data_IF_552525887194
#
_entry.id   IF_552525887194
#
_cell.length_a   1.000
_cell.length_b   1.000
_cell.length_c   1.000
_cell.angle_alpha   90.00
_cell.angle_beta   90.00
_cell.angle_gamma   90.00
#
_symmetry.space_group_name_H-M   'P 1'
#
loop_
_entity.id
_entity.type
_entity.pdbx_description
1 polymer ?
#
# COMPACT_ATOMS: atom_id res chain seq x y z
N UNK A 1 35.41 11.83 17.59
CA UNK A 1 35.53 10.75 16.21
C UNK A 1 36.70 9.89 16.34
N UNK A 2 36.39 8.64 15.47
CA UNK A 2 37.93 7.47 15.27
C UNK A 2 38.98 8.28 14.83
N UNK A 3 39.82 8.21 15.27
CA UNK A 3 41.71 9.02 14.61
C UNK A 3 41.99 8.17 13.32
N UNK A 4 40.99 7.56 13.02
CA UNK A 4 41.14 7.35 11.35
C UNK A 4 39.91 7.20 10.40
N UNK A 5 39.02 8.06 11.37
CA UNK A 5 37.97 8.49 9.85
C UNK A 5 38.12 9.71 8.96
N UNK A 6 38.18 9.32 7.69
CA UNK A 6 38.31 10.26 6.71
C UNK A 6 37.55 10.58 5.85
N UNK A 7 36.68 11.44 6.39
CA UNK A 7 35.41 11.74 5.72
C UNK A 7 35.55 12.57 3.80
N UNK A 8 36.85 12.04 3.60
CA UNK A 8 37.39 12.88 2.38
C UNK A 8 37.29 11.30 1.33
N UNK A 9 36.85 10.17 2.14
CA UNK A 9 36.95 8.86 1.22
C UNK A 9 36.09 8.80 0.63
N UNK A 10 36.21 8.74 -1.04
CA UNK A 10 34.92 8.25 -1.95
C UNK A 10 34.16 7.20 -1.90
N UNK A 11 32.82 7.43 -1.28
CA UNK A 11 32.44 5.79 -1.66
C UNK A 11 32.39 4.75 -2.70
N UNK A 12 32.12 3.81 -2.20
CA UNK A 12 32.02 2.68 -2.86
C UNK A 12 31.63 2.78 -4.38
N UNK A 13 30.22 3.22 -4.35
CA UNK A 13 29.35 3.23 -5.00
C UNK A 13 30.13 4.42 -5.98
N UNK A 14 30.52 5.70 -5.63
CA UNK A 14 31.02 6.51 -6.29
C UNK A 14 32.61 5.98 -7.23
N UNK A 15 33.18 4.75 -6.63
CA UNK A 15 34.05 4.73 -7.11
C UNK A 15 33.72 3.65 -8.28
N UNK A 16 32.83 2.53 -8.10
CA UNK A 16 32.01 1.72 -8.99
C UNK A 16 31.09 2.76 -10.33
N UNK A 17 30.68 3.62 -9.86
CA UNK A 17 30.45 4.36 -10.59
C UNK A 17 31.11 5.04 -12.23
N UNK A 18 31.88 5.36 -11.18
CA UNK A 18 33.50 6.59 -12.14
C UNK A 18 34.29 5.51 -12.85
N UNK A 19 34.31 4.18 -12.12
CA UNK A 19 34.76 2.72 -13.63
C UNK A 19 34.02 1.94 -14.26
N UNK A 20 32.69 2.27 -13.81
CA UNK A 20 31.74 1.99 -15.24
C UNK A 20 31.51 2.85 -15.90
N UNK A 21 31.85 4.32 -15.91
CA UNK A 21 31.70 5.41 -16.99
C UNK A 21 32.91 5.49 -17.74
N UNK A 22 34.23 5.01 -16.95
CA UNK A 22 35.55 5.10 -17.41
C UNK A 22 35.89 4.19 -18.31
N UNK A 23 34.62 2.90 -18.24
CA UNK A 23 34.69 0.99 -19.17
C UNK A 23 35.60 0.92 -19.47
N UNK A 24 37.25 1.69 -19.22
CA UNK A 24 38.41 0.61 -19.45
C UNK A 24 39.39 0.85 -18.25
N UNK A 25 40.44 0.18 -18.18
CA UNK A 25 41.17 0.17 -16.45
C UNK A 25 41.72 1.22 -16.37
N UNK A 26 42.10 2.13 -15.08
CA UNK A 26 42.19 3.49 -14.93
C UNK A 26 43.75 2.79 -13.78
N UNK A 27 44.37 4.22 -13.80
CA UNK A 27 45.16 4.24 -12.59
C UNK A 27 44.94 4.37 -11.35
N UNK A 28 45.14 4.13 -10.57
CA UNK A 28 44.71 4.47 -8.72
C UNK A 28 44.73 6.34 -8.52
N UNK A 29 45.69 7.06 -9.09
CA UNK A 29 45.77 8.22 -9.18
C UNK A 29 44.97 8.91 -9.84
N UNK A 30 44.89 8.54 -10.87
CA UNK A 30 43.20 8.91 -12.21
C UNK A 30 42.34 9.13 -11.25
N UNK A 31 41.91 7.57 -10.97
CA UNK A 31 40.76 7.58 -10.18
C UNK A 31 40.35 8.28 -8.98
N UNK A 32 41.58 8.14 -8.25
CA UNK A 32 41.63 9.31 -7.20
C UNK A 32 41.13 10.70 -7.58
N UNK A 33 41.69 10.96 -8.83
CA UNK A 33 41.52 12.56 -9.69
C UNK A 33 39.97 12.66 -10.12
N UNK A 34 39.89 11.86 -10.57
CA UNK A 34 38.68 11.90 -10.80
C UNK A 34 37.41 11.96 -9.86
N UNK A 35 37.94 11.41 -8.89
CA UNK A 35 36.56 11.49 -7.80
C UNK A 35 36.97 12.46 -6.68
N UNK A 36 37.45 13.68 -6.83
CA UNK A 36 38.37 14.58 -6.34
C UNK A 36 39.12 14.09 -5.13
N UNK A 37 39.30 13.07 -4.91
CA UNK A 37 40.19 12.37 -4.45
C UNK A 37 41.42 13.58 -4.04
N UNK A 38 42.09 13.27 -2.76
CA UNK A 38 44.33 13.77 -2.28
C UNK A 38 44.69 12.56 -3.34
N UNK A 39 46.13 12.91 -3.75
CA UNK A 39 46.64 12.07 -4.21
C UNK A 39 48.31 12.82 -3.99
N UNK A 40 48.81 11.83 -3.03
CA UNK A 40 48.67 10.66 -2.64
C UNK A 40 47.90 10.05 -2.25
N UNK A 41 46.99 9.05 -1.99
CA UNK A 41 46.18 8.43 -1.80
C UNK A 41 46.25 8.44 -0.14
N UNK A 42 45.22 8.83 0.69
CA UNK A 42 45.11 8.78 1.87
C UNK A 42 44.81 7.12 2.20
N UNK A 43 45.27 6.80 3.54
CA UNK A 43 45.41 5.72 4.33
C UNK A 43 43.77 5.00 3.99
N UNK A 44 42.93 5.75 4.43
CA UNK A 44 41.28 5.14 4.49
C UNK A 44 41.05 4.73 2.80
N UNK A 45 41.17 5.17 2.09
CA UNK A 45 41.02 5.35 0.00
C UNK A 45 41.68 3.97 -0.15
N UNK A 46 42.75 3.72 0.50
CA UNK A 46 43.55 2.45 0.04
C UNK A 46 42.93 1.14 0.40
N UNK A 47 42.40 1.42 2.07
CA UNK A 47 41.72 0.58 2.75
C UNK A 47 40.79 0.21 1.61
N UNK A 48 40.09 1.25 1.54
CA UNK A 48 38.85 0.90 0.95
C UNK A 48 39.13 -0.01 -0.58
N UNK A 49 39.57 0.47 -1.38
CA UNK A 49 40.36 -0.15 -2.67
C UNK A 49 40.47 -1.38 -2.45
N UNK A 50 41.50 -1.64 -1.19
CA UNK A 50 41.58 -3.23 -0.96
C UNK A 50 40.70 -4.36 -0.22
N UNK A 51 39.38 -3.37 0.23
CA UNK A 51 38.43 -4.19 0.81
C UNK A 51 37.36 -4.27 -0.11
N UNK A 52 37.66 -3.50 -1.05
CA UNK A 52 36.69 -3.49 -2.45
C UNK A 52 36.98 -4.37 -3.42
N UNK A 53 38.68 -4.76 -3.91
CA UNK A 53 39.33 -5.98 -4.58
C UNK A 53 38.94 -7.51 -3.89
N UNK A 54 39.21 -6.98 -2.16
CA UNK A 54 38.84 -9.04 -1.77
C UNK A 54 37.55 -9.23 -1.46
N UNK A 55 36.43 -8.29 -1.33
CA UNK A 55 34.89 -8.37 -2.03
C UNK A 55 34.84 -8.79 -3.42
N UNK A 56 35.97 -8.70 -4.27
CA UNK A 56 35.72 -9.27 -5.48
C UNK A 56 35.07 -7.48 -6.44
N UNK A 57 34.80 -6.93 -5.94
CA UNK A 57 34.30 -5.83 -6.99
C UNK A 57 34.96 -5.07 -8.16
N UNK A 58 36.34 -4.89 -7.30
CA UNK A 58 37.93 -4.60 -8.29
C UNK A 58 38.56 -5.33 -8.58
N UNK A 59 39.20 -5.56 -10.15
CA UNK A 59 40.58 -6.37 -10.28
C UNK A 59 41.62 -5.06 -10.58
N UNK A 60 42.75 -5.29 -10.38
CA UNK A 60 43.67 -4.96 -11.11
C UNK A 60 44.37 -5.80 -12.55
N UNK A 61 44.74 -5.01 -13.52
CA UNK A 61 45.49 -6.15 -14.27
C UNK A 61 46.68 -6.20 -14.16
N UNK A 62 47.41 -6.80 -15.14
CA UNK A 62 48.87 -6.62 -15.11
C UNK A 62 49.45 -5.51 -15.29
N UNK A 63 49.12 -4.89 -15.46
CA UNK A 63 49.99 -3.47 -15.79
C UNK A 63 49.25 -2.12 -14.10
N UNK A 64 48.88 -3.22 -13.05
CA UNK A 64 48.69 -2.37 -12.21
C UNK A 64 47.26 -1.20 -11.99
N UNK A 65 46.56 -1.83 -13.22
CA UNK A 65 45.15 -0.37 -13.36
C UNK A 65 43.91 -1.09 -12.77
N UNK A 66 43.08 -0.42 -12.19
CA UNK A 66 42.05 -0.75 -11.65
C UNK A 66 40.99 -1.02 -12.52
N UNK A 67 40.13 -2.14 -12.79
CA UNK A 67 38.78 -2.39 -13.34
C UNK A 67 37.70 -2.91 -12.52
N UNK A 68 36.41 -2.18 -13.05
CA UNK A 68 35.16 -3.16 -12.17
C UNK A 68 35.48 -4.76 -12.44
N UNK A 69 35.17 -5.71 -11.87
CA UNK A 69 35.17 -7.18 -11.99
C UNK A 69 34.20 -7.44 -12.41
N UNK A 70 33.98 -7.20 -13.99
CA UNK A 70 32.75 -7.95 -14.69
C UNK A 70 32.64 -9.94 -14.89
N UNK A 71 33.71 -10.63 -14.01
CA UNK A 71 33.23 -12.03 -14.08
C UNK A 71 32.54 -12.42 -12.64
N UNK A 72 31.51 -11.04 -11.90
CA UNK A 72 30.48 -11.84 -11.12
C UNK A 72 29.18 -10.88 -11.34
N UNK A 73 28.49 -11.87 -11.52
CA UNK A 73 26.94 -11.36 -11.44
C UNK A 73 26.16 -11.14 -10.46
N UNK A 74 26.49 -10.03 -9.52
CA UNK A 74 25.66 -9.82 -8.65
C UNK A 74 24.05 -9.56 -9.10
N UNK A 75 23.55 -10.33 -8.35
CA UNK A 75 21.94 -10.27 -8.96
C UNK A 75 21.47 -9.03 -7.55
N UNK A 76 20.89 -8.15 -8.15
CA UNK A 76 19.95 -7.49 -7.45
C UNK A 76 18.22 -8.09 -7.15
N UNK A 77 18.12 -7.38 -5.83
CA UNK A 77 17.19 -8.15 -5.38
C UNK A 77 16.49 -7.83 -3.77
N UNK A 78 15.14 -7.68 -3.79
CA UNK A 78 14.97 -7.22 -2.31
C UNK A 78 15.04 -8.48 -1.35
N UNK A 79 15.22 -8.04 -0.11
CA UNK A 79 15.94 -8.73 1.41
C UNK A 79 14.05 -9.33 1.73
N UNK A 80 13.78 -10.67 2.36
CA UNK A 80 12.37 -10.78 2.56
C UNK A 80 13.32 -11.71 3.63
N UNK A 81 13.05 -10.75 5.49
CA UNK A 81 13.66 -11.35 6.18
C UNK A 81 12.58 -12.56 6.93
N UNK A 82 13.10 -13.24 7.80
CA UNK A 82 12.14 -14.87 7.99
C UNK A 82 12.04 -14.93 9.48
N UNK A 83 11.05 -14.85 10.00
CA UNK A 83 11.03 -15.35 12.09
C UNK A 83 12.58 -16.05 12.74
N UNK A 84 13.06 -16.74 11.74
CA UNK A 84 14.00 -17.60 12.58
C UNK A 84 15.09 -17.64 12.46
N UNK A 85 15.17 -15.81 11.73
CA UNK A 85 16.59 -14.78 11.55
C UNK A 85 17.51 -15.32 10.85
N UNK A 86 16.95 -16.15 9.71
CA UNK A 86 17.30 -16.25 8.31
C UNK A 86 16.62 -15.28 6.93
N UNK A 87 17.05 -15.46 6.29
CA UNK A 87 15.98 -14.42 4.92
C UNK A 87 16.50 -15.24 3.39
N UNK A 88 15.76 -14.77 2.61
CA UNK A 88 15.97 -14.66 1.35
C UNK A 88 16.08 -13.84 0.27
N UNK A 89 16.85 -13.59 -0.78
CA UNK A 89 16.60 -12.78 -1.60
C UNK A 89 15.43 -12.91 -2.44
N UNK A 90 14.86 -11.89 -2.83
CA UNK A 90 13.51 -12.05 -4.43
C UNK A 90 14.41 -11.23 -5.09
N UNK A 91 14.68 -11.66 -6.28
CA UNK A 91 15.74 -11.33 -7.24
C UNK A 91 13.78 -10.46 -8.22
N UNK A 92 14.69 -9.37 -8.79
CA UNK A 92 14.70 -8.45 -9.44
C UNK A 92 14.27 -8.84 -10.99
N UNK A 93 15.20 -10.36 -11.36
CA UNK A 93 15.21 -11.02 -12.84
C UNK A 93 14.04 -11.55 -12.86
N UNK A 94 13.36 -11.65 -11.77
CA UNK A 94 12.45 -12.74 -11.80
C UNK A 94 12.94 -14.18 -11.58
N UNK A 95 13.69 -14.41 -11.23
CA UNK A 95 14.68 -15.95 -11.12
C UNK A 95 14.28 -16.58 -9.92
N UNK A 96 14.28 -17.89 -9.58
CA UNK A 96 14.08 -18.35 -8.06
C UNK A 96 14.40 -17.35 -6.96
N UNK A 97 14.27 -17.50 -5.89
CA UNK A 97 14.74 -16.78 -4.50
C UNK A 97 15.42 -17.38 -3.73
N UNK A 98 17.41 -16.45 -3.67
CA UNK A 98 18.28 -16.98 -3.36
C UNK A 98 18.57 -17.03 -1.19
N UNK A 99 18.43 -17.97 -0.81
CA UNK A 99 18.65 -17.80 0.49
C UNK A 99 20.05 -17.24 1.71
N UNK A 100 19.22 -16.70 2.00
CA UNK A 100 20.09 -15.87 2.83
C UNK A 100 20.28 -16.39 4.17
N UNK A 101 22.03 -16.24 4.88
CA UNK A 101 22.19 -16.90 6.09
C UNK A 101 22.14 -16.38 6.78
N UNK A 102 21.72 -16.35 8.18
CA UNK A 102 21.63 -15.26 9.38
C UNK A 102 22.95 -14.27 9.45
N UNK A 103 24.10 -14.37 9.28
CA UNK A 103 24.76 -13.60 9.39
C UNK A 103 24.77 -12.90 8.23
N UNK A 104 24.17 -12.64 7.41
CA UNK A 104 23.62 -12.02 6.23
C UNK A 104 22.70 -11.03 6.81
N UNK A 105 21.79 -11.48 7.23
CA UNK A 105 20.74 -10.48 7.54
C UNK A 105 21.04 -9.57 8.82
N UNK A 106 22.33 -9.88 9.68
CA UNK A 106 22.81 -8.78 10.41
C UNK A 106 23.24 -7.33 9.69
N UNK A 107 23.11 -7.26 8.71
CA UNK A 107 24.00 -6.42 8.18
C UNK A 107 22.36 -5.40 7.24
N UNK A 108 21.29 -5.65 7.57
CA UNK A 108 20.40 -5.47 6.50
C UNK A 108 18.85 -5.75 7.58
N UNK A 109 17.97 -4.96 6.74
CA UNK A 109 16.39 -4.81 7.80
C UNK A 109 15.45 -5.45 6.41
N UNK A 110 14.93 -6.16 6.37
CA UNK A 110 13.29 -6.14 5.96
C UNK A 110 13.15 -5.38 5.02
N UNK A 111 12.85 -5.85 3.46
CA UNK A 111 12.66 -4.72 2.62
C UNK A 111 14.01 -4.48 2.04
N UNK A 112 14.49 -4.30 2.39
CA UNK A 112 16.04 -3.31 2.02
C UNK A 112 16.25 -4.08 0.55
N UNK A 113 16.68 -3.08 -0.59
CA UNK A 113 17.07 -3.77 -1.99
C UNK A 113 18.64 -4.20 -1.83
N UNK A 114 19.06 -4.96 -2.42
CA UNK A 114 20.27 -5.34 -1.88
C UNK A 114 21.33 -5.84 -3.54
N UNK A 115 22.38 -5.78 -3.18
CA UNK A 115 23.41 -6.13 -4.32
C UNK A 115 24.06 -7.77 -3.59
N UNK A 116 23.59 -8.68 -4.64
CA UNK A 116 24.52 -9.90 -3.42
C UNK A 116 25.02 -10.75 -4.57
N UNK A 117 25.87 -11.27 -4.32
CA UNK A 117 26.73 -12.61 -5.03
C UNK A 117 26.76 -13.56 -4.67
N UNK A 118 25.84 -14.89 -5.58
CA UNK A 118 25.88 -16.07 -5.21
C UNK A 118 27.15 -16.86 -5.11
N UNK A 119 27.32 -17.61 -3.80
CA UNK A 119 28.78 -18.55 -3.17
C UNK A 119 27.89 -19.30 -2.64
N UNK A 120 28.19 -20.30 -3.40
CA UNK A 120 28.17 -21.60 -2.80
C UNK A 120 27.01 -22.23 -2.66
N UNK A 121 26.63 -23.24 -2.08
CA UNK A 121 25.01 -23.90 -1.52
C UNK A 121 24.33 -24.31 -0.52
N UNK A 122 23.12 -23.83 0.07
CA UNK A 122 22.99 -24.57 1.04
C UNK A 122 21.93 -26.01 1.28
N UNK A 123 22.45 -26.63 1.54
CA UNK A 123 21.34 -28.06 1.36
C UNK A 123 20.34 -27.83 0.09
N UNK A 124 21.59 -28.37 -0.81
CA UNK A 124 20.75 -28.28 -2.07
C UNK A 124 20.36 -26.47 -2.89
N UNK A 125 20.25 -25.52 -1.86
CA UNK A 125 19.81 -24.57 -2.59
C UNK A 125 20.79 -22.87 -2.56
N UNK A 126 20.70 -22.58 -3.78
CA UNK A 126 21.77 -21.32 -3.94
C UNK A 126 21.21 -20.45 -2.92
N UNK A 127 22.72 -20.22 -2.06
CA UNK A 127 23.36 -18.84 -1.00
C UNK A 127 23.65 -17.29 -1.65
N UNK A 128 23.37 -16.61 -1.09
CA UNK A 128 24.17 -15.24 -1.49
C UNK A 128 24.65 -14.71 -0.47
N UNK A 129 25.58 -13.83 -0.63
CA UNK A 129 26.58 -12.91 0.27
C UNK A 129 26.00 -11.77 -0.13
N UNK A 130 25.79 -10.73 0.61
CA UNK A 130 25.47 -9.24 0.55
C UNK A 130 26.49 -8.86 0.65
N UNK A 131 26.14 -8.23 -0.81
CA UNK A 131 27.65 -6.87 -1.52
C UNK A 131 27.50 -5.98 -0.69
N UNK A 132 26.51 -5.08 -1.32
CA UNK A 132 26.05 -3.95 -0.76
C UNK A 132 24.41 -3.78 -0.83
N UNK A 133 24.24 -2.60 0.04
CA UNK A 133 22.70 -2.26 0.25
C UNK A 133 22.49 -0.64 -0.74
N UNK A 134 21.57 -0.95 -1.69
CA UNK A 134 21.42 -0.04 -3.01
C UNK A 134 19.97 0.57 -2.56
N UNK A 135 19.60 0.13 -1.57
CA UNK A 135 18.23 1.25 -0.89
C UNK A 135 17.95 0.64 0.34
N UNK A 136 17.62 1.54 1.31
CA UNK A 136 17.07 1.38 2.84
C UNK A 136 15.18 1.58 2.83
N UNK A 137 14.54 0.47 2.70
CA UNK A 137 13.16 0.55 2.55
C UNK A 137 12.86 0.88 4.20
N UNK A 138 13.39 0.01 5.06
CA UNK A 138 12.53 0.17 6.48
C UNK A 138 13.73 1.71 7.82
N UNK A 139 13.20 2.34 7.23
CA UNK A 139 13.43 3.61 7.96
C UNK A 139 12.65 4.03 9.39
N UNK A 140 11.79 3.24 9.22
CA UNK A 140 10.24 3.87 10.75
C UNK A 140 10.05 2.42 10.85
N UNK A 141 9.83 1.68 12.03
CA UNK A 141 9.27 0.54 12.82
C UNK A 141 8.33 0.52 13.99
N UNK A 142 7.21 -0.08 14.27
CA UNK A 142 6.63 -0.33 15.03
C UNK A 142 7.28 -1.41 15.79
N UNK A 143 7.77 -1.03 17.50
CA UNK A 143 8.04 -2.26 18.61
C UNK A 143 7.47 -1.99 19.42
N UNK A 144 7.98 -2.77 20.44
CA UNK A 144 7.62 -2.71 22.24
C UNK A 144 8.95 -2.41 22.44
N UNK A 145 8.48 -1.25 23.20
CA UNK A 145 9.84 -0.38 24.15
C UNK A 145 10.02 -0.53 25.40
N UNK A 146 11.69 -1.65 25.82
CA UNK A 146 11.93 -2.34 26.81
C UNK A 146 13.43 -1.79 27.46
N UNK A 147 13.60 -2.18 28.45
CA UNK A 147 14.78 -1.58 29.37
C UNK A 147 15.24 -2.97 29.61
N UNK A 148 16.33 -3.49 28.79
CA UNK A 148 17.07 -4.48 29.34
C UNK A 148 18.70 -4.16 29.44
N UNK A 149 19.55 -4.81 30.69
CA UNK A 149 20.72 -4.76 30.84
C UNK A 149 20.79 -3.44 30.87
N UNK A 150 20.90 -2.11 31.33
CA UNK A 150 21.19 -0.61 31.18
C UNK A 150 20.83 -0.20 30.13
N UNK A 151 20.31 -0.41 28.81
CA UNK A 151 20.03 0.11 27.86
C UNK A 151 18.18 -0.11 27.67
N UNK A 152 18.06 0.73 26.96
CA UNK A 152 16.20 1.37 26.32
C UNK A 152 16.80 0.68 24.97
N UNK A 153 16.08 -0.29 24.54
CA UNK A 153 15.78 -1.47 23.56
C UNK A 153 14.08 -1.03 22.70
N UNK A 154 14.00 -1.32 21.56
CA UNK A 154 12.69 -1.70 20.90
C UNK A 154 12.82 -2.65 20.28
N UNK A 155 12.29 -3.64 20.56
CA UNK A 155 12.23 -5.05 20.02
C UNK A 155 10.53 -5.16 18.66
N UNK A 156 11.01 -5.02 17.64
CA UNK A 156 10.02 -4.86 16.22
C UNK A 156 8.79 -5.83 16.58
N UNK A 157 7.61 -5.64 16.30
CA UNK A 157 6.63 -6.46 15.62
C UNK A 157 6.65 -7.60 14.68
N UNK A 158 7.66 -6.88 13.76
CA UNK A 158 7.52 -7.75 12.51
C UNK A 158 8.89 -8.54 12.90
N UNK A 159 8.60 -9.93 13.40
CA UNK A 159 8.95 -10.92 13.41
C UNK A 159 10.29 -11.30 12.79
N UNK A 160 10.06 -10.64 11.28
CA UNK A 160 11.59 -10.65 10.53
C UNK A 160 12.16 -9.85 10.31
N UNK A 161 12.71 -8.63 10.83
CA UNK A 161 13.05 -8.20 12.04
C UNK A 161 13.74 -8.48 12.87
N UNK A 162 15.32 -9.35 13.38
CA UNK A 162 15.62 -9.49 14.50
C UNK A 162 17.11 -8.54 15.21
N UNK A 163 16.86 -6.82 14.40
CA UNK A 163 17.70 -6.33 15.16
C UNK A 163 17.06 -5.80 16.39
N UNK A 164 17.01 -5.93 17.81
CA UNK A 164 16.56 -4.71 18.19
C UNK A 164 16.99 -3.44 18.25
N UNK A 165 16.46 -2.50 18.30
CA UNK A 165 17.08 -1.24 17.99
C UNK A 165 17.22 -0.44 19.42
N UNK A 166 18.60 0.21 19.22
CA UNK A 166 19.16 0.86 20.59
C UNK A 166 18.76 2.12 20.37
N UNK A 167 18.09 2.30 21.71
CA UNK A 167 17.37 4.03 21.66
C UNK A 167 18.13 4.07 22.85
N UNK A 168 19.01 5.68 22.28
CA UNK A 168 20.34 6.72 23.43
C UNK A 168 19.05 6.92 24.54
N UNK A 169 19.26 7.43 25.72
CA UNK A 169 18.51 7.75 27.31
C UNK A 169 17.68 9.61 26.75
N UNK A 170 18.01 9.97 25.45
CA UNK A 170 17.71 11.16 25.33
C UNK A 170 16.69 11.20 23.94
N UNK A 171 16.43 10.60 23.54
CA UNK A 171 15.75 9.38 22.26
C UNK A 171 14.26 8.96 22.74
N UNK A 172 13.75 8.49 23.71
CA UNK A 172 13.18 8.17 24.69
C UNK A 172 11.18 8.78 24.56
N UNK A 173 11.91 9.91 24.10
CA UNK A 173 10.41 11.08 23.88
C UNK A 173 9.21 10.34 25.13
N UNK A 174 9.96 9.95 26.25
CA UNK A 174 9.28 9.76 27.05
C UNK A 174 9.01 8.58 27.55
N UNK A 175 8.51 7.57 26.83
CA UNK A 175 8.11 6.09 26.79
C UNK A 175 8.33 5.50 27.68
N UNK A 176 7.70 4.61 28.21
CA UNK A 176 7.52 3.45 29.25
C UNK A 176 7.91 1.98 29.11
N UNK A 177 8.63 1.66 29.57
CA UNK A 177 9.01 0.03 29.09
C UNK A 177 7.67 -0.36 29.34
N UNK A 178 7.27 -1.42 28.48
CA UNK A 178 6.12 -2.30 27.98
C UNK A 178 5.44 -1.67 26.95
N UNK A 179 5.95 -0.33 26.59
CA UNK A 179 4.61 0.58 25.58
C UNK A 179 4.65 0.21 24.43
N UNK A 180 4.02 0.54 23.45
CA UNK A 180 4.31 0.12 21.99
C UNK A 180 4.93 1.47 21.40
N UNK A 181 5.73 1.43 20.45
CA UNK A 181 6.41 2.76 20.23
C UNK A 181 6.31 2.73 18.59
N UNK A 182 6.36 4.13 17.59
CA UNK A 182 6.96 3.82 16.70
C UNK A 182 8.79 4.59 16.62
N UNK A 183 9.67 3.95 15.98
CA UNK A 183 10.66 4.48 16.17
C UNK A 183 11.12 4.67 14.82
N UNK A 184 11.95 6.10 14.48
CA UNK A 184 12.91 6.50 13.42
C UNK A 184 14.14 5.41 13.81
N UNK A 185 14.77 4.78 12.48
CA UNK A 185 15.86 4.49 12.62
C UNK A 185 17.14 5.33 12.16
N UNK A 186 17.72 6.14 13.32
CA UNK A 186 18.68 7.01 12.81
C UNK A 186 20.00 6.47 11.95
N UNK A 187 20.43 5.05 12.90
CA UNK A 187 21.23 4.47 11.90
C UNK A 187 21.17 3.39 11.66
N UNK A 188 21.38 2.62 10.55
CA UNK A 188 21.40 0.96 9.83
C UNK A 188 22.08 0.37 10.51
N UNK A 189 21.66 -0.91 10.15
CA UNK A 189 22.28 -2.21 11.22
C UNK A 189 23.62 -2.13 10.34
N UNK A 190 25.04 -3.18 10.83
CA UNK A 190 25.81 -3.11 10.17
C UNK A 190 26.33 -4.79 10.83
N UNK A 191 27.06 -5.75 10.19
CA UNK A 191 27.60 -6.99 10.75
C UNK A 191 27.83 -7.01 12.04
N UNK A 192 28.36 -5.61 12.79
CA UNK A 192 28.92 -5.46 13.86
C UNK A 192 27.99 -4.55 14.97
N UNK A 193 27.18 -4.31 14.46
CA UNK A 193 26.25 -2.99 15.16
C UNK A 193 24.92 -2.85 14.97
N UNK A 194 24.15 -3.39 16.39
CA UNK A 194 22.77 -3.03 15.95
C UNK A 194 22.65 -1.69 15.76
N UNK A 195 21.04 -1.54 14.87
CA UNK A 195 20.45 -0.02 14.40
C UNK A 195 20.38 0.66 16.11
N UNK A 196 20.40 1.85 15.51
CA UNK A 196 20.47 3.44 16.94
C UNK A 196 19.00 3.55 16.20
N UNK A 197 18.31 3.95 17.13
CA UNK A 197 17.11 4.78 16.92
C UNK A 197 16.63 5.69 17.59
N UNK A 198 15.27 6.41 17.09
CA UNK A 198 14.71 7.36 18.59
C UNK A 198 13.28 6.76 18.10
N UNK A 199 12.98 7.09 19.46
CA UNK A 199 11.04 7.17 19.74
C UNK A 199 10.55 8.64 18.69
N UNK A 200 9.92 8.56 17.69
CA UNK A 200 8.85 9.19 17.09
C UNK A 200 7.39 9.72 17.70
N UNK A 201 7.09 8.52 18.25
CA UNK A 201 5.50 8.50 18.80
C UNK A 201 5.21 7.19 20.00
N UNK A 202 4.67 7.42 20.73
CA UNK A 202 3.97 6.40 21.77
C UNK A 202 2.65 6.25 21.56
N UNK A 203 2.65 4.84 21.11
CA UNK A 203 1.04 4.79 20.83
C UNK A 203 0.24 4.43 21.65
N UNK A 204 1.02 3.74 23.04
CA UNK A 204 -0.08 2.99 24.17
C UNK A 204 0.42 2.09 24.40
N UNK A 205 0.05 0.86 25.52
CA UNK A 205 0.13 0.03 25.77
C UNK A 205 -0.27 -0.91 25.35
N UNK A 206 0.56 -2.36 25.19
CA UNK A 206 0.04 -3.35 24.50
C UNK A 206 -1.36 -4.33 24.22
N UNK A 207 -1.81 -3.90 25.54
CA UNK A 207 -3.53 -4.34 25.86
C UNK A 207 -4.42 -3.35 25.59
N UNK A 208 -4.07 -1.99 25.14
CA UNK A 208 -4.98 -0.99 25.01
C UNK A 208 -5.73 -1.41 23.55
N UNK A 209 -7.32 -1.09 23.27
CA UNK A 209 -8.40 -1.74 22.75
C UNK A 209 -8.09 -1.16 21.08
N UNK A 210 -7.72 -1.75 20.36
CA UNK A 210 -7.34 -0.98 18.83
C UNK A 210 -5.94 -0.69 19.03
N UNK A 211 -4.84 -1.42 19.41
CA UNK A 211 -4.00 -1.56 19.51
C UNK A 211 -3.13 -2.52 18.44
N UNK A 212 -3.53 -3.84 18.18
CA UNK A 212 -3.40 -4.68 17.33
C UNK A 212 -3.97 -4.33 15.93
N UNK A 213 -4.64 -3.31 15.55
CA UNK A 213 -4.92 -2.57 14.41
C UNK A 213 -3.50 -1.31 13.86
N UNK A 214 -2.95 -0.40 15.04
CA UNK A 214 -2.31 0.48 15.03
C UNK A 214 -0.72 -0.37 14.53
N UNK A 215 -0.86 -1.49 15.10
CA UNK A 215 0.53 -2.39 14.67
C UNK A 215 0.60 -2.74 13.52
N UNK A 216 -0.87 -3.44 13.02
CA UNK A 216 -1.12 -3.81 11.85
C UNK A 216 -0.78 -2.50 10.14
N UNK A 217 -1.51 -1.54 11.16
CA UNK A 217 -1.36 -0.32 9.95
C UNK A 217 0.26 0.02 9.71
N UNK A 218 0.87 -0.16 10.77
CA UNK A 218 2.45 0.73 10.60
C UNK A 218 2.92 -0.79 9.89
N UNK A 219 2.88 -2.15 10.87
CA UNK A 219 3.93 -2.72 10.08
C UNK A 219 3.54 -3.34 8.67
N UNK A 220 2.20 -3.11 8.37
CA UNK A 220 2.33 -3.45 6.46
C UNK A 220 2.52 -2.47 6.02
N UNK A 221 2.93 -1.46 6.36
CA UNK A 221 2.97 0.38 5.58
C UNK A 221 1.75 0.64 4.96
N UNK A 222 0.39 0.33 6.39
CA UNK A 222 -1.28 0.96 5.35
C UNK A 222 -0.73 2.41 5.05
N UNK A 223 -0.85 2.83 4.28
CA UNK A 223 -1.52 4.52 4.03
C UNK A 223 -2.62 4.49 4.63
N UNK A 224 -2.13 5.81 6.15
CA UNK A 224 -4.21 5.60 6.52
C UNK A 224 -4.36 7.53 6.75
N UNK A 225 -2.87 8.25 6.84
CA UNK A 225 -2.89 9.81 6.75
C UNK A 225 -3.15 10.19 5.36
N UNK A 226 -4.17 11.15 5.17
CA UNK A 226 -4.44 11.74 4.19
C UNK A 226 -3.04 13.09 3.82
N UNK A 227 -2.63 13.15 2.94
CA UNK A 227 -2.34 13.94 2.69
C UNK A 227 -2.84 15.62 2.77
N UNK A 228 -1.76 16.64 2.62
CA UNK A 228 -2.39 18.38 3.32
C UNK A 228 -3.52 18.08 1.72
N UNK A 229 -2.63 18.74 0.68
CA UNK A 229 -3.42 18.56 -0.83
C UNK A 229 -4.35 18.11 -0.94
N UNK A 230 -5.13 16.77 -0.78
CA UNK A 230 -5.89 16.33 -0.67
C UNK A 230 -7.18 16.16 0.41
N UNK A 231 -6.35 16.46 1.82
CA UNK A 231 -7.37 17.15 2.82
C UNK A 231 -8.31 18.37 2.54
N UNK A 232 -7.38 19.27 1.77
CA UNK A 232 -7.98 20.50 1.56
C UNK A 232 -8.86 20.42 0.41
N UNK A 233 -8.72 19.48 -0.79
CA UNK A 233 -9.41 19.20 -2.07
C UNK A 233 -10.72 18.74 -1.57
N UNK A 234 -10.90 18.02 -0.66
CA UNK A 234 -12.25 17.60 0.09
C UNK A 234 -13.10 18.49 0.91
N UNK A 235 -12.30 19.12 1.98
CA UNK A 235 -13.34 20.54 2.09
C UNK A 235 -13.31 21.30 1.15
N UNK A 236 -12.99 21.73 -0.11
CA UNK A 236 -13.80 22.58 -1.20
C UNK A 236 -14.86 21.22 -1.94
N UNK A 237 -14.92 19.90 -1.64
CA UNK A 237 -16.08 19.47 -2.34
C UNK A 237 -17.36 20.32 -2.25
N UNK A 238 -17.92 19.82 -2.92
CA UNK A 238 -19.82 20.29 -2.28
C UNK A 238 -20.51 18.96 -1.78
N UNK A 239 -21.32 19.54 -0.40
CA UNK A 239 -22.00 18.02 0.11
C UNK A 239 -23.52 18.01 -0.22
N UNK A 240 -23.50 18.80 -1.54
CA UNK A 240 -24.88 18.77 -2.05
C UNK A 240 -24.40 18.72 -3.78
N UNK A 241 -25.52 17.71 -4.59
CA UNK A 241 -25.46 18.17 -6.01
C UNK A 241 -25.77 19.83 -6.24
N UNK A 242 -24.78 20.50 -7.06
CA UNK A 242 -25.18 21.95 -7.47
C UNK A 242 -26.46 21.70 -8.84
N UNK A 243 -26.88 22.61 -9.52
CA UNK A 243 -27.56 22.86 -10.44
C UNK A 243 -26.60 22.19 -11.53
N UNK A 244 -25.50 22.91 -11.85
CA UNK A 244 -24.69 22.82 -13.00
C UNK A 244 -23.95 21.51 -13.06
N UNK A 245 -24.11 20.82 -12.23
CA UNK A 245 -23.91 19.19 -12.08
C UNK A 245 -24.97 18.19 -12.81
N UNK A 246 -25.95 18.51 -13.41
CA UNK A 246 -27.16 18.41 -13.86
C UNK A 246 -26.72 18.03 -15.58
N UNK A 247 -26.20 18.95 -15.86
CA UNK A 247 -26.14 18.88 -17.45
C UNK A 247 -25.67 17.96 -18.08
N UNK A 248 -25.98 17.68 -18.99
CA UNK A 248 -25.83 16.37 -19.97
C UNK A 248 -26.42 14.70 -19.03
N UNK A 249 -26.91 14.77 -18.07
CA UNK A 249 -27.27 14.02 -17.21
C UNK A 249 -29.02 13.34 -17.31
N UNK A 250 -29.20 12.56 -17.54
CA UNK A 250 -30.79 11.91 -17.49
C UNK A 250 -30.98 12.17 -16.02
N UNK A 251 -32.18 12.78 -15.69
CA UNK A 251 -33.13 12.85 -14.42
C UNK A 251 -33.63 11.43 -14.15
N UNK A 252 -33.25 10.75 -13.57
CA UNK A 252 -33.91 9.24 -12.87
C UNK A 252 -34.55 9.86 -11.00
N UNK A 253 -34.02 11.31 -11.27
CA UNK A 253 -34.83 11.21 -9.38
C UNK A 253 -36.28 10.90 -9.21
N UNK A 254 -37.15 10.67 -10.18
CA UNK A 254 -38.35 10.22 -9.69
C UNK A 254 -38.16 8.76 -9.83
N UNK A 255 -37.58 7.80 -9.55
CA UNK A 255 -37.09 6.35 -9.90
C UNK A 255 -37.18 5.99 -8.92
N UNK A 256 -37.53 4.82 -8.17
CA UNK A 256 -37.75 4.43 -6.87
C UNK A 256 -36.47 3.86 -6.47
N UNK A 257 -35.13 3.94 -7.01
CA UNK A 257 -33.95 3.62 -6.56
C UNK A 257 -33.62 3.04 -4.58
N UNK A 258 -33.30 1.97 -4.51
CA UNK A 258 -33.12 1.74 -3.05
C UNK A 258 -31.44 1.12 -3.27
N UNK A 259 -31.01 1.42 -1.78
CA UNK A 259 -29.37 0.82 -1.09
C UNK A 259 -29.89 -0.19 -0.04
N UNK A 260 -28.91 -1.43 -0.76
CA UNK A 260 -29.34 -2.98 0.62
C UNK A 260 -28.08 -2.95 0.40
N UNK A 261 -27.71 -2.66 2.08
CA UNK A 261 -26.60 -2.84 2.57
C UNK A 261 -26.33 -3.42 3.89
N UNK A 262 -25.48 -3.87 4.76
CA UNK A 262 -25.42 -3.99 6.23
C UNK A 262 -25.62 -2.73 7.04
N UNK A 263 -26.08 -3.17 8.03
CA UNK A 263 -26.71 -2.69 9.20
C UNK A 263 -25.72 -1.15 9.68
N UNK A 264 -24.07 -1.34 9.55
CA UNK A 264 -23.12 -0.70 9.67
C UNK A 264 -22.20 -0.22 8.45
N UNK A 265 -23.10 -0.17 7.65
CA UNK A 265 -21.96 0.52 6.33
C UNK A 265 -23.00 1.88 6.34
N UNK A 266 -22.20 3.07 5.90
CA UNK A 266 -22.41 4.45 5.58
C UNK A 266 -21.62 4.98 4.39
N UNK A 267 -20.89 4.24 3.11
CA UNK A 267 -20.78 4.07 1.92
C UNK A 267 -21.35 3.34 1.20
N UNK A 268 -22.81 4.30 0.78
CA UNK A 268 -23.61 3.20 -0.60
C UNK A 268 -22.62 3.72 -1.74
N UNK A 269 -22.27 2.80 -2.34
CA UNK A 269 -21.88 2.99 -4.02
C UNK A 269 -22.73 2.80 -4.91
N UNK A 270 -24.07 1.74 -4.45
CA UNK A 270 -24.34 1.13 -5.36
C UNK A 270 -25.91 1.44 -5.16
N UNK A 271 -26.95 1.33 -6.14
CA UNK A 271 -28.65 1.19 -5.65
C UNK A 271 -28.99 0.67 -6.92
N UNK A 272 -30.49 0.08 -6.76
CA UNK A 272 -30.67 -0.94 -7.84
C UNK A 272 -32.51 -0.49 -7.65
N UNK A 273 -32.48 -0.88 -9.38
CA UNK A 273 -34.36 -1.02 -9.14
C UNK A 273 -34.47 -1.53 -10.34
N UNK A 274 -35.98 -2.27 -10.36
CA UNK A 274 -36.23 -3.35 -11.27
C UNK A 274 -37.66 -3.16 -11.73
N UNK A 275 -38.11 -3.44 -12.45
CA UNK A 275 -39.46 -3.39 -13.44
C UNK A 275 -39.58 -4.57 -14.58
N UNK A 276 -40.54 -5.02 -14.26
CA UNK A 276 -41.06 -6.31 -15.62
C UNK A 276 -41.66 -5.56 -16.74
N UNK A 277 -40.87 -5.92 -17.87
CA UNK A 277 -40.89 -5.58 -19.37
C UNK A 277 -41.79 -6.36 -20.16
N UNK A 278 -42.32 -5.85 -21.33
CA UNK A 278 -42.68 -6.62 -22.30
C UNK A 278 -41.38 -6.80 -23.39
N UNK A 279 -40.49 -7.86 -23.60
CA UNK A 279 -39.54 -8.27 -24.78
C UNK A 279 -40.17 -8.57 -25.98
N UNK A 280 -39.72 -7.51 -26.97
CA UNK A 280 -40.34 -8.54 -28.41
C UNK A 280 -41.15 -7.28 -29.10
N UNK A 281 -42.14 -7.71 -30.21
CA UNK A 281 -43.42 -7.01 -30.83
C UNK A 281 -44.11 -7.07 -29.87
N UNK A 282 -44.95 -6.14 -30.71
CA UNK A 282 -46.79 -6.18 -30.04
C UNK A 282 -47.42 -7.19 -30.19
N UNK A 283 -47.29 -8.13 -31.26
CA UNK A 283 -47.36 -9.38 -31.74
C UNK A 283 -46.68 -10.73 -30.95
N UNK A 284 -45.74 -10.53 -30.56
CA UNK A 284 -44.65 -11.28 -29.90
C UNK A 284 -43.90 -10.76 -28.57
N UNK A 285 -45.16 -10.50 -27.54
CA UNK A 285 -44.42 -9.96 -26.31
C UNK A 285 -44.07 -11.26 -25.46
N UNK A 286 -42.98 -11.16 -24.57
CA UNK A 286 -42.62 -12.02 -24.12
C UNK A 286 -42.05 -11.49 -22.66
N UNK A 287 -42.05 -11.94 -21.68
CA UNK A 287 -41.81 -11.14 -20.59
C UNK A 287 -40.31 -11.30 -20.20
N UNK A 288 -39.79 -10.24 -19.18
CA UNK A 288 -38.12 -9.97 -18.73
C UNK A 288 -38.22 -9.17 -18.02
N UNK A 289 -37.20 -8.37 -17.58
CA UNK A 289 -36.68 -7.64 -16.82
C UNK A 289 -36.23 -6.58 -17.32
N UNK A 290 -36.31 -5.26 -16.88
CA UNK A 290 -34.88 -3.94 -16.69
C UNK A 290 -34.69 -3.76 -15.42
N UNK A 291 -33.06 -3.86 -15.32
CA UNK A 291 -32.77 -3.72 -14.10
C UNK A 291 -31.66 -2.54 -14.41
N UNK A 292 -32.05 -1.39 -13.67
CA UNK A 292 -31.52 -0.13 -13.32
C UNK A 292 -30.33 -0.27 -12.37
N UNK A 293 -28.92 -0.44 -12.60
CA UNK A 293 -27.35 -0.21 -11.37
C UNK A 293 -27.50 0.77 -11.20
N UNK A 294 -27.45 2.22 -10.75
CA UNK A 294 -26.62 3.07 -9.97
C UNK A 294 -25.44 2.85 -9.19
N UNK A 295 -24.24 3.46 -9.87
CA UNK A 295 -22.99 3.92 -9.44
C UNK A 295 -22.24 4.85 -8.97
N UNK A 296 -22.24 4.87 -7.69
CA UNK A 296 -21.61 6.81 -7.23
C UNK A 296 -20.96 7.03 -8.16
N UNK A 297 -21.01 8.44 -8.89
CA UNK A 297 -19.82 9.07 -9.92
C UNK A 297 -18.92 9.92 -9.27
N UNK A 298 -18.07 8.73 -8.54
CA UNK A 298 -16.97 9.46 -7.69
C UNK A 298 -16.44 10.35 -8.50
N UNK A 299 -16.20 9.51 -10.33
CA UNK A 299 -15.05 10.05 -11.00
C UNK A 299 -15.11 11.67 -11.43
N UNK A 300 -16.95 12.23 -10.78
CA UNK A 300 -17.32 13.27 -11.33
C UNK A 300 -16.09 14.54 -9.96
N UNK A 301 -15.92 13.63 -8.78
CA UNK A 301 -15.29 14.92 -7.67
C UNK A 301 -13.59 14.49 -7.41
N UNK A 302 -13.08 13.61 -8.20
CA UNK A 302 -11.78 13.01 -8.45
C UNK A 302 -11.49 13.07 -10.15
N UNK A 303 -10.42 13.88 -9.96
CA UNK A 303 -9.98 13.48 -11.26
C UNK A 303 -9.14 13.45 -11.59
N UNK A 304 -8.33 12.44 -12.89
CA UNK A 304 -7.03 12.34 -12.69
C UNK A 304 -5.84 13.49 -12.49
N UNK A 305 -5.24 13.01 -11.92
CA UNK A 305 -3.62 13.81 -11.50
C UNK A 305 -4.36 15.11 -10.37
N UNK A 306 -5.26 15.14 -9.44
CA UNK A 306 -5.84 15.72 -8.25
C UNK A 306 -5.18 15.38 -6.92
N UNK A 307 -4.82 16.29 -6.36
CA UNK A 307 -4.63 15.28 -4.78
C UNK A 307 -5.12 14.20 -4.62
N UNK A 308 -6.95 14.10 -4.94
CA UNK A 308 -7.64 13.16 -4.18
C UNK A 308 -6.94 11.73 -5.24
N UNK A 309 -6.62 11.99 -6.02
CA UNK A 309 -6.27 10.83 -7.06
C UNK A 309 -5.19 10.50 -6.83
N UNK A 310 -3.94 10.66 -6.65
CA UNK A 310 -2.80 10.64 -6.00
C UNK A 310 -2.74 9.75 -4.70
N UNK A 311 -3.40 10.40 -3.66
CA UNK A 311 -3.72 9.86 -2.19
C UNK A 311 -4.46 8.29 -2.72
N UNK A 312 -5.67 8.25 -3.58
CA UNK A 312 -6.61 7.05 -3.88
C UNK A 312 -5.52 6.08 -4.24
N UNK A 313 -4.51 6.47 -5.36
CA UNK A 313 -3.85 5.50 -6.47
C UNK A 313 -2.46 5.13 -5.24
N UNK A 314 -2.00 5.51 -4.22
CA UNK A 314 -1.34 5.20 -2.58
C UNK A 314 -1.67 4.32 -2.21
N UNK A 315 -2.91 4.34 -1.77
CA UNK A 315 -4.35 3.29 -0.64
C UNK A 315 -4.40 2.60 -1.20
N UNK A 316 -4.90 2.44 -2.58
CA UNK A 316 -4.79 1.38 -3.69
C UNK A 316 -6.55 0.78 -3.57
N UNK A 317 -7.18 1.05 -2.20
CA UNK A 317 -8.15 0.23 -1.44
C UNK A 317 -8.55 0.76 -0.50
N UNK A 318 -9.75 1.01 -0.02
CA UNK A 318 -10.12 0.93 1.64
C UNK A 318 -10.04 -0.44 2.07
N UNK A 319 -9.57 -0.27 3.24
CA UNK A 319 -8.80 -1.41 4.27
C UNK A 319 -9.62 -1.43 5.02
N UNK A 320 -10.65 -2.82 5.48
CA UNK A 320 -11.59 -2.78 6.81
C UNK A 320 -10.90 -4.03 7.79
N UNK A 321 -10.47 -2.98 9.01
CA UNK A 321 -10.62 -4.11 10.16
C UNK A 321 -11.35 -4.54 11.04
N UNK A 322 -11.13 -5.37 11.51
CA UNK A 322 -12.81 -5.54 13.07
C UNK A 322 -12.97 -4.25 13.44
N UNK A 323 -14.01 -3.73 13.39
CA UNK A 323 -14.29 -2.26 13.90
C UNK A 323 -13.32 -1.22 13.87
N UNK A 324 -12.94 -1.11 12.54
CA UNK A 324 -11.89 -0.04 12.04
C UNK A 324 -11.97 -0.07 10.88
N UNK A 325 -12.55 0.78 9.84
CA UNK A 325 -12.10 1.14 8.30
C UNK A 325 -10.98 2.01 8.31
N UNK A 326 -9.95 1.82 7.08
CA UNK A 326 -9.02 2.73 6.70
C UNK A 326 -9.87 3.22 5.49
N UNK A 327 -10.50 4.67 4.73
CA UNK A 327 -10.49 4.60 3.85
C UNK A 327 -9.56 5.21 2.90
N UNK A 328 -10.57 4.66 1.61
CA UNK A 328 -9.33 5.05 0.35
C UNK A 328 -10.05 6.56 -0.31
N UNK A 329 -10.86 7.16 0.43
CA UNK A 329 -11.32 8.56 0.12
C UNK A 329 -11.56 9.35 1.36
N UNK A 330 -11.56 10.35 2.06
CA UNK A 330 -11.77 11.19 3.04
C UNK A 330 -13.21 10.90 2.90
N UNK A 331 -13.82 10.85 4.32
CA UNK A 331 -15.12 10.39 4.80
C UNK A 331 -16.00 11.67 4.09
N UNK A 332 -16.33 12.81 4.22
CA UNK A 332 -16.71 13.56 3.59
C UNK A 332 -16.84 13.33 1.47
N UNK A 333 -16.09 12.67 0.98
CA UNK A 333 -16.39 11.92 -0.29
C UNK A 333 -17.04 11.28 0.39
N UNK A 334 -16.41 9.84 0.66
CA UNK A 334 -17.06 8.35 0.96
C UNK A 334 -18.38 8.15 1.47
N UNK A 335 -18.49 8.89 2.56
CA UNK A 335 -19.71 8.70 3.43
C UNK A 335 -20.84 9.98 2.72
N UNK A 336 -20.70 11.05 2.54
CA UNK A 336 -21.34 12.19 2.05
C UNK A 336 -21.59 11.72 0.86
N UNK A 337 -21.01 13.11 -0.74
CA UNK A 337 -21.18 13.31 -1.79
C UNK A 337 -21.37 12.50 -2.57
N UNK A 338 -20.48 11.02 -2.20
CA UNK A 338 -20.29 9.72 -3.25
C UNK A 338 -21.14 8.96 -2.61
N UNK A 339 -21.23 8.74 -1.09
CA UNK A 339 -22.40 7.70 -0.90
C UNK A 339 -23.93 8.18 -1.17
N UNK A 340 -24.18 7.20 -1.68
CA UNK A 340 -26.15 7.20 -2.23
C UNK A 340 -26.98 7.12 -1.47
N UNK A 341 -27.10 8.25 -0.45
CA UNK A 341 -27.67 8.45 0.60
C UNK A 341 -29.23 8.73 0.83
N UNK A 342 -29.59 8.11 1.99
CA UNK A 342 -31.37 8.13 1.12
C UNK A 342 -31.81 10.10 1.10
N UNK A 343 -32.83 10.18 0.25
CA UNK A 343 -33.71 11.44 -0.08
C UNK A 343 -32.75 12.22 -0.25
N UNK A 344 -31.73 12.51 -0.86
CA UNK A 344 -30.44 13.47 -1.23
C UNK A 344 -30.36 13.14 -2.72
N UNK A 345 -30.23 13.89 -3.72
CA UNK A 345 -29.73 14.34 -5.11
C UNK A 345 -28.43 13.61 -4.95
N UNK A 346 -28.54 12.50 -6.02
CA UNK A 346 -26.82 11.97 -6.31
C UNK A 346 -26.49 12.19 -7.77
N UNK A 347 -25.33 12.51 -8.04
CA UNK A 347 -24.65 11.68 -8.98
C UNK A 347 -23.90 10.10 -9.08
N UNK A 348 -24.48 9.81 -10.32
CA UNK A 348 -24.12 8.26 -10.70
C UNK A 348 -23.97 8.11 -12.56
N UNK A 349 -23.00 7.10 -12.16
CA UNK A 349 -23.32 6.28 -13.67
C UNK A 349 -24.12 4.91 -13.42
N UNK A 350 -24.67 5.02 -14.64
CA UNK A 350 -26.07 4.21 -14.56
C UNK A 350 -26.17 3.20 -15.30
N UNK A 351 -26.14 1.62 -15.62
CA UNK A 351 -25.87 0.73 -16.14
C UNK A 351 -27.66 0.25 -16.62
N UNK A 352 -28.09 0.08 -17.55
CA UNK A 352 -29.45 -0.05 -17.68
C UNK A 352 -29.64 -1.66 -18.70
N UNK A 353 -29.78 -2.15 -18.12
CA UNK A 353 -30.12 -3.86 -18.80
C UNK A 353 -31.49 -4.18 -18.72
N UNK A 354 -31.37 -5.44 -20.07
CA UNK A 354 -32.94 -5.83 -20.10
C UNK A 354 -32.53 -7.21 -19.71
N UNK A 355 -33.11 -7.99 -19.72
CA UNK A 355 -33.44 -9.39 -18.70
C UNK A 355 -33.90 -10.16 -19.74
N UNK A 356 -34.21 -11.21 -20.51
CA UNK A 356 -35.39 -12.04 -20.40
C UNK A 356 -35.87 -12.68 -19.38
N UNK A 357 -36.85 -13.32 -19.08
CA UNK A 357 -37.75 -13.83 -17.51
C UNK A 357 -37.98 -15.00 -18.39
N UNK A 358 -38.12 -15.61 -19.46
CA UNK A 358 -38.19 -16.90 -19.71
C UNK A 358 -37.61 -17.04 -21.25
N UNK A 359 -37.56 -18.57 -21.39
CA UNK A 359 -36.46 -19.43 -23.17
C UNK A 359 -35.59 -19.60 -22.83
N UNK A 360 -34.62 -20.19 -23.48
CA UNK A 360 -33.09 -20.31 -23.37
C UNK A 360 -32.49 -19.26 -23.01
N UNK A 361 -32.88 -18.31 -23.24
CA UNK A 361 -32.09 -17.03 -22.47
C UNK A 361 -32.41 -15.93 -21.24
N UNK A 362 -32.99 -17.40 -20.97
CA UNK A 362 -33.97 -16.25 -19.80
C UNK A 362 -32.49 -16.01 -18.51
N UNK A 363 -32.64 -15.10 -17.18
CA UNK A 363 -31.45 -14.73 -16.63
C UNK A 363 -30.31 -13.79 -17.05
N UNK A 364 -30.42 -14.11 -18.75
CA UNK A 364 -28.98 -13.44 -19.00
C UNK A 364 -29.27 -11.98 -19.77
N UNK A 365 -27.79 -10.90 -19.53
CA UNK A 365 -28.46 -9.54 -20.43
C UNK A 365 -28.62 -9.96 -21.34
N UNK A 366 -29.36 -9.15 -22.22
CA UNK A 366 -29.95 -9.42 -23.39
C UNK A 366 -29.44 -7.97 -23.94
N UNK A 367 -29.47 -6.71 -23.62
CA UNK A 367 -28.94 -5.51 -23.88
C UNK A 367 -28.74 -4.67 -23.09
N UNK A 368 -27.55 -3.77 -22.98
CA UNK A 368 -27.26 -2.41 -21.76
C UNK A 368 -27.17 -1.61 -22.42
N UNK A 369 -27.34 -0.63 -21.79
CA UNK A 369 -26.23 0.55 -21.85
C UNK A 369 -25.78 1.35 -20.48
N UNK A 370 -24.61 2.05 -20.74
CA UNK A 370 -24.20 3.36 -19.58
C UNK A 370 -24.22 4.65 -19.97
N UNK A 371 -25.05 5.41 -19.07
CA UNK A 371 -25.28 6.57 -19.21
C UNK A 371 -25.10 7.56 -17.63
N UNK A 372 -24.76 8.80 -17.31
CA UNK A 372 -24.45 9.43 -16.59
C UNK A 372 -25.80 10.27 -16.18
N UNK A 373 -26.08 10.25 -14.85
CA UNK A 373 -27.68 10.18 -14.26
C UNK A 373 -27.34 11.10 -12.75
N UNK A 374 -28.35 11.53 -12.10
CA UNK A 374 -28.76 11.71 -11.05
C UNK A 374 -30.17 11.14 -10.48
N UNK A 375 -29.78 10.53 -9.31
CA UNK A 375 -30.75 10.04 -8.56
C UNK A 375 -31.16 10.53 -6.94
N UNK A 376 -32.29 10.09 -6.84
CA UNK A 376 -32.56 10.37 -5.56
C UNK A 376 -33.34 8.92 -4.83
N UNK A 377 -32.21 8.62 -4.29
CA UNK A 377 -32.35 7.62 -3.12
C UNK A 377 -33.56 7.65 -2.35
N UNK A 378 -34.14 6.53 -2.58
CA UNK A 378 -35.83 6.64 -1.69
C UNK A 378 -36.01 5.35 -0.92
N UNK A 379 -34.66 4.89 -0.27
CA UNK A 379 -34.82 4.08 0.98
C UNK A 379 -33.65 3.56 0.88
N UNK A 380 -32.96 4.05 2.18
CA UNK A 380 -32.00 2.94 2.72
C UNK A 380 -32.47 1.62 3.17
N UNK A 381 -32.28 0.48 2.58
CA UNK A 381 -32.73 -0.92 3.18
C UNK A 381 -31.84 -1.65 3.92
N UNK A 382 -31.83 -2.39 4.56
CA UNK A 382 -30.40 -3.63 4.84
C UNK A 382 -31.14 -5.40 4.24
N UNK A 383 -30.28 -5.68 3.89
CA UNK A 383 -30.41 -7.21 3.81
C UNK A 383 -31.18 -8.13 4.64
N UNK A 384 -31.18 -7.28 6.10
CA UNK A 384 -32.29 -8.20 7.37
C UNK A 384 -33.26 -8.13 6.71
N UNK A 385 -33.79 -6.23 6.55
CA UNK A 385 -34.93 -5.96 6.54
C UNK A 385 -35.57 -6.06 5.07
N UNK A 386 -34.84 -6.37 3.82
CA UNK A 386 -35.53 -7.17 2.32
C UNK A 386 -35.65 -8.67 3.09
N UNK A 387 -34.61 -9.30 3.51
CA UNK A 387 -35.48 -10.61 3.50
C UNK A 387 -36.48 -10.86 4.92
N UNK A 388 -36.49 -9.77 5.73
CA UNK A 388 -37.25 -9.87 6.53
C UNK A 388 -39.20 -9.58 5.97
N UNK A 389 -38.70 -8.88 5.02
CA UNK A 389 -39.93 -8.17 4.29
C UNK A 389 -40.45 -9.14 3.24
N UNK A 390 -39.59 -9.40 2.78
CA UNK A 390 -40.13 -10.85 1.55
C UNK A 390 -40.60 -11.89 2.05
N UNK A 391 -40.15 -12.21 3.35
CA UNK A 391 -40.78 -13.60 4.48
C UNK A 391 -42.25 -13.02 4.88
N UNK A 392 -42.49 -11.80 4.95
CA UNK A 392 -43.41 -11.48 5.61
C UNK A 392 -44.08 -10.67 5.07
N UNK A 393 -44.92 -10.47 4.49
CA UNK A 393 -45.36 -9.32 3.12
C UNK A 393 -46.11 -8.15 3.68
N UNK A 394 -47.13 -8.91 4.70
CA UNK A 394 -47.74 -7.88 5.86
C UNK A 394 -47.15 -7.63 6.86
N UNK A 395 -45.84 -8.19 7.48
CA UNK A 395 -44.95 -7.58 8.22
C UNK A 395 -44.29 -6.16 8.53
N UNK A 396 -43.90 -5.82 9.99
CA UNK A 396 -43.35 -4.75 10.27
C UNK A 396 -42.15 -3.78 9.21
N UNK A 397 -41.60 -5.20 8.59
CA UNK A 397 -40.49 -4.64 7.57
C UNK A 397 -41.09 -4.49 6.53
N UNK A 398 -41.91 -5.07 5.91
CA UNK A 398 -42.93 -4.56 4.75
C UNK A 398 -43.36 -3.48 4.92
N UNK A 399 -43.78 -3.38 5.89
CA UNK A 399 -44.83 -2.04 6.23
C UNK A 399 -43.86 -0.74 6.11
N UNK A 400 -42.74 -1.04 6.82
CA UNK A 400 -41.63 0.19 6.98
C UNK A 400 -41.28 0.75 5.47
N UNK A 401 -41.15 -0.29 4.45
CA UNK A 401 -41.02 -0.09 2.81
C UNK A 401 -42.08 0.03 2.42
N UNK A 402 -43.29 0.37 3.11
CA UNK A 402 -44.19 -0.15 1.80
C UNK A 402 -44.13 1.18 0.58
N UNK A 403 -43.42 1.97 0.80
CA UNK A 403 -43.62 3.03 -0.71
C UNK A 403 -42.66 2.52 -1.62
N UNK A 404 -41.73 1.63 -1.02
CA UNK A 404 -41.03 0.86 -2.30
C UNK A 404 -40.86 -0.25 -2.56
N UNK A 405 -41.81 -1.14 -1.58
CA UNK A 405 -41.74 -2.39 -1.38
C UNK A 405 -42.64 -3.30 -2.56
N UNK A 406 -43.27 -2.91 -3.92
CA UNK A 406 -43.27 -3.27 -5.14
C UNK A 406 -42.12 -3.50 -5.98
N UNK A 407 -41.09 -2.75 -5.82
CA UNK A 407 -39.63 -2.68 -6.31
C UNK A 407 -38.87 -3.63 -5.78
N UNK A 408 -39.17 -3.67 -4.46
CA UNK A 408 -38.13 -5.12 -3.66
C UNK A 408 -38.75 -6.26 -4.12
N UNK A 409 -39.46 -6.42 -4.22
CA UNK A 409 -40.55 -7.84 -5.29
C UNK A 409 -40.67 -7.89 -6.50
N UNK A 410 -40.11 -6.62 -7.30
CA UNK A 410 -39.19 -6.87 -8.70
C UNK A 410 -38.26 -7.50 -8.72
N UNK A 411 -37.34 -7.07 -7.67
CA UNK A 411 -35.57 -7.39 -7.45
C UNK A 411 -35.46 -8.45 -6.67
N UNK A 412 -36.40 -9.49 -6.08
CA UNK A 412 -36.70 -10.68 -5.97
C UNK A 412 -37.56 -11.95 -7.08
#
# INVERSE_FOLDING_TARGET
MPADFDPDVPSREAILTQLRQVGKPIGVDDLARSLGAQVPLSTGFDRRLRAMERDGQLLYNANGKLLVNKKMDFIAGRVQGHRDGFGFLVREDGGPDIFLLPREMLKVLHGDRVLAKVDGDYRGRPQATIVEVVERKTNRLVGRFLYERGAHIVVPEDQRIKHDVLIPPGETAGAQAGQVVTVEIVQQPTRHTQPLGRVVEVLGEIDDPGMEIEIAVRKFDVPHEFSEPALRQAERTPSSVHKADLDGRVDLRDVPFITIDGEDARDFDDAVYCEPVNLGTEKRRRPGWRLLVAIADVSHYVKPGDPLDDDAIERGTSVYFPRRVIPMLPEALSNGICSLNPHLDRLVLVCDMVIPASGAKAGTVSAYQFYNAVIHSHARTTYTDIWAALQQPDGPAAKGMSAVYEHVRHLY
#
